data_IF_076306672485
#
_entry.id   IF_076306672485
#
_cell.length_a   1.000
_cell.length_b   1.000
_cell.length_c   1.000
_cell.angle_alpha   90.00
_cell.angle_beta   90.00
_cell.angle_gamma   90.00
#
_symmetry.space_group_name_H-M   'P 1'
#
loop_
_entity.id
_entity.type
_entity.pdbx_description
1 polymer ?
#
# COMPACT_ATOMS: atom_id res chain seq x y z
N UNK A 1 26.76 -1.67 -40.29
CA UNK A 1 26.36 -2.48 -38.64
C UNK A 1 25.59 -2.63 -37.75
N UNK A 2 24.98 -3.80 -38.04
CA UNK A 2 24.31 -4.20 -38.29
C UNK A 2 23.30 -3.93 -37.12
N UNK A 3 21.71 -4.15 -37.63
CA UNK A 3 20.50 -3.91 -36.44
C UNK A 3 20.71 -5.28 -35.15
N UNK A 4 21.14 -6.05 -35.76
CA UNK A 4 21.75 -6.98 -34.58
C UNK A 4 22.41 -6.24 -33.42
N UNK A 5 23.18 -5.59 -33.66
CA UNK A 5 24.29 -5.12 -32.48
C UNK A 5 23.84 -3.24 -31.83
N UNK A 6 22.78 -2.88 -32.34
CA UNK A 6 21.90 -2.08 -31.60
C UNK A 6 20.62 -2.85 -30.76
N UNK A 7 19.91 -3.87 -31.16
CA UNK A 7 19.20 -4.42 -30.56
C UNK A 7 19.48 -5.10 -29.01
N UNK A 8 21.39 -5.51 -29.65
CA UNK A 8 22.18 -6.11 -27.77
C UNK A 8 22.41 -5.10 -26.97
N UNK A 9 22.41 -3.86 -28.15
CA UNK A 9 23.19 -2.81 -26.56
C UNK A 9 22.05 -2.11 -25.99
N UNK A 10 20.51 -2.03 -26.61
CA UNK A 10 19.38 -1.86 -26.00
C UNK A 10 19.11 -2.87 -24.74
N UNK A 11 18.66 -4.32 -25.64
CA UNK A 11 18.49 -5.37 -24.42
C UNK A 11 19.60 -5.36 -22.95
N UNK A 12 21.01 -5.42 -23.41
CA UNK A 12 22.22 -5.13 -22.15
C UNK A 12 21.54 -4.51 -21.16
N UNK A 13 21.17 -2.81 -21.91
CA UNK A 13 21.18 -1.55 -21.09
C UNK A 13 19.95 -1.58 -20.37
N UNK A 14 18.54 -2.56 -21.08
CA UNK A 14 17.25 -2.44 -20.31
C UNK A 14 17.43 -3.57 -18.93
N UNK A 15 18.22 -4.38 -19.49
CA UNK A 15 18.60 -5.99 -18.27
C UNK A 15 19.40 -5.17 -17.53
N UNK A 16 20.54 -4.25 -17.68
CA UNK A 16 21.44 -3.45 -16.26
C UNK A 16 20.29 -2.31 -15.73
N UNK A 17 19.57 -1.93 -16.47
CA UNK A 17 18.73 -1.12 -15.62
C UNK A 17 17.51 -1.95 -14.23
N UNK A 18 16.91 -2.72 -14.86
CA UNK A 18 15.89 -3.74 -14.40
C UNK A 18 17.11 -4.54 -13.01
N UNK A 19 18.33 -4.63 -13.55
CA UNK A 19 19.00 -5.40 -12.65
C UNK A 19 19.75 -4.11 -11.33
N UNK A 20 19.69 -3.45 -11.60
CA UNK A 20 20.02 -2.29 -10.60
C UNK A 20 19.39 -1.83 -9.36
N UNK A 21 17.83 -1.69 -10.54
CA UNK A 21 16.67 -1.52 -9.71
C UNK A 21 15.77 -2.54 -8.94
N UNK A 22 16.05 -3.55 -9.24
CA UNK A 22 16.06 -4.95 -8.56
C UNK A 22 17.12 -5.68 -7.47
N UNK A 23 18.20 -5.27 -7.47
CA UNK A 23 19.39 -5.26 -6.50
C UNK A 23 18.85 -4.04 -5.77
N UNK A 24 18.82 -2.42 -5.65
CA UNK A 24 18.19 -1.61 -4.86
C UNK A 24 16.95 -1.80 -4.33
N UNK A 25 16.02 -2.07 -4.93
CA UNK A 25 14.70 -2.88 -3.96
C UNK A 25 15.16 -4.01 -2.87
N UNK A 26 15.71 -5.23 -3.54
CA UNK A 26 16.29 -6.14 -3.07
C UNK A 26 17.23 -5.89 -1.62
N UNK A 27 17.81 -4.89 -1.61
CA UNK A 27 18.49 -4.23 -0.71
C UNK A 27 18.23 -3.75 0.59
N UNK A 28 16.59 -3.06 0.00
CA UNK A 28 15.92 -2.65 1.19
C UNK A 28 14.75 -3.89 1.35
N UNK A 29 14.41 -4.52 1.01
CA UNK A 29 13.44 -5.38 1.57
C UNK A 29 14.29 -6.72 2.30
N UNK A 30 15.52 -6.88 1.84
CA UNK A 30 16.26 -8.04 2.81
C UNK A 30 16.68 -7.22 4.38
N UNK A 31 16.65 -6.19 5.06
CA UNK A 31 16.96 -5.77 5.87
C UNK A 31 18.70 -5.83 6.35
N UNK A 32 19.31 -5.81 5.36
CA UNK A 32 20.62 -5.84 5.47
C UNK A 32 21.27 -4.47 5.76
N UNK A 33 22.32 -5.04 6.81
CA UNK A 33 23.00 -4.42 8.37
C UNK A 33 23.17 -3.08 7.43
N UNK A 34 22.73 -1.67 7.81
CA UNK A 34 23.40 -0.30 7.53
C UNK A 34 24.79 -0.32 6.44
N UNK A 35 25.70 -0.77 6.64
CA UNK A 35 26.78 -0.47 6.05
C UNK A 35 26.68 -1.18 4.79
N UNK A 36 25.92 -2.34 4.40
CA UNK A 36 25.89 -2.90 3.65
C UNK A 36 24.96 -2.33 2.59
N UNK A 37 23.94 -1.69 3.21
CA UNK A 37 22.93 -1.00 2.66
C UNK A 37 23.74 0.10 1.43
N UNK A 38 24.19 0.54 2.37
CA UNK A 38 25.13 2.37 1.49
C UNK A 38 25.66 1.51 0.54
N UNK A 39 26.76 0.18 0.66
CA UNK A 39 27.29 -0.33 -0.34
C UNK A 39 26.68 -0.79 -1.73
N UNK A 40 25.69 -1.37 -1.42
CA UNK A 40 24.87 -1.92 -2.56
C UNK A 40 23.86 -0.71 -3.51
N UNK A 41 23.63 0.26 -2.44
CA UNK A 41 23.51 1.76 -3.23
C UNK A 41 24.03 2.53 -3.55
N UNK A 42 25.58 2.39 -3.37
CA UNK A 42 26.50 3.16 -4.03
C UNK A 42 26.87 2.18 -5.31
N UNK A 43 27.13 0.67 -5.24
CA UNK A 43 27.09 -0.21 -6.04
C UNK A 43 26.20 -0.06 -7.43
N UNK A 44 24.50 0.11 -6.78
CA UNK A 44 23.62 0.66 -7.88
C UNK A 44 24.16 1.79 -8.55
N UNK A 45 24.22 2.80 -7.82
CA UNK A 45 24.34 5.00 -8.54
C UNK A 45 25.47 4.52 -8.91
N UNK A 46 26.71 3.77 -9.18
CA UNK A 46 27.67 3.54 -9.44
C UNK A 46 27.80 3.41 -11.14
N UNK A 47 26.94 1.66 -10.90
CA UNK A 47 25.96 0.76 -11.99
C UNK A 47 25.17 1.56 -12.98
N UNK A 48 24.18 2.56 -12.26
CA UNK A 48 23.62 3.58 -12.91
C UNK A 48 24.27 4.25 -13.41
N UNK A 49 25.39 5.03 -13.10
CA UNK A 49 26.51 6.40 -14.02
C UNK A 49 26.93 5.38 -15.10
N UNK A 50 27.55 4.41 -14.82
CA UNK A 50 28.02 3.40 -15.92
C UNK A 50 27.16 3.01 -17.02
N UNK A 51 26.05 3.05 -16.99
CA UNK A 51 24.56 3.03 -17.98
C UNK A 51 24.27 3.94 -18.47
N UNK A 52 24.07 4.95 -17.77
CA UNK A 52 23.66 6.31 -18.21
C UNK A 52 24.98 6.78 -19.26
N UNK A 53 26.38 6.68 -18.82
CA UNK A 53 27.77 7.22 -19.31
C UNK A 53 27.57 6.40 -20.94
N UNK A 54 27.27 4.99 -20.85
CA UNK A 54 27.43 4.34 -22.32
C UNK A 54 26.24 4.59 -23.27
N UNK A 55 24.91 4.50 -22.20
CA UNK A 55 24.09 5.20 -22.97
C UNK A 55 24.06 6.41 -23.80
N UNK A 56 24.77 7.98 -23.04
CA UNK A 56 24.97 8.90 -23.48
C UNK A 56 26.07 9.03 -24.56
N UNK A 57 27.17 7.89 -24.52
CA UNK A 57 28.09 7.55 -25.50
C UNK A 57 27.44 7.00 -26.63
N UNK A 58 26.04 5.96 -26.97
CA UNK A 58 26.15 5.44 -27.63
C UNK A 58 24.69 6.41 -28.43
N UNK A 59 24.05 7.64 -28.03
CA UNK A 59 23.51 8.64 -28.25
C UNK A 59 24.14 9.67 -29.36
N UNK A 60 25.33 10.11 -28.54
CA UNK A 60 26.21 10.84 -29.44
C UNK A 60 26.72 10.45 -30.54
N UNK A 61 26.84 9.26 -30.62
CA UNK A 61 27.47 8.53 -31.65
C UNK A 61 26.54 8.37 -32.84
N UNK A 62 25.42 7.90 -32.18
CA UNK A 62 24.18 7.92 -33.04
C UNK A 62 23.41 8.82 -33.54
N UNK A 63 23.57 9.94 -32.73
CA UNK A 63 23.29 11.31 -33.66
C UNK A 63 23.84 12.21 -34.72
N UNK A 64 25.29 11.61 -35.17
CA UNK A 64 25.61 11.39 -36.23
C UNK A 64 25.34 10.92 -37.51
N UNK A 65 24.68 10.13 -37.68
CA UNK A 65 24.07 8.95 -38.49
C UNK A 65 22.45 8.65 -38.44
N UNK A 66 21.59 9.40 -37.84
CA UNK A 66 20.03 8.96 -37.74
C UNK A 66 19.48 10.30 -37.45
N UNK A 67 18.41 10.59 -38.14
CA UNK A 67 17.34 11.38 -37.85
C UNK A 67 16.86 11.52 -36.33
N UNK A 68 16.65 12.61 -36.04
CA UNK A 68 16.55 12.72 -34.13
C UNK A 68 14.94 12.75 -33.96
N UNK A 69 14.01 11.47 -34.70
CA UNK A 69 12.75 11.61 -34.28
C UNK A 69 12.62 10.21 -33.27
N UNK A 70 13.17 8.89 -33.45
CA UNK A 70 13.60 7.74 -32.68
C UNK A 70 14.16 8.37 -31.31
N UNK A 71 14.95 8.86 -30.90
CA UNK A 71 15.52 9.02 -29.30
C UNK A 71 14.10 10.22 -28.45
N UNK A 72 13.76 11.15 -29.42
CA UNK A 72 12.13 11.57 -28.48
C UNK A 72 11.86 10.91 -27.57
N UNK A 73 11.70 9.26 -28.78
CA UNK A 73 10.35 7.98 -28.45
C UNK A 73 10.96 7.74 -27.38
N UNK A 74 12.07 7.20 -27.44
CA UNK A 74 13.29 6.51 -26.10
C UNK A 74 12.99 7.72 -24.79
N UNK A 75 13.24 8.61 -24.62
CA UNK A 75 13.14 9.28 -23.26
C UNK A 75 11.87 9.25 -22.62
N UNK A 76 10.96 10.30 -23.98
CA UNK A 76 9.99 10.03 -23.56
C UNK A 76 8.97 8.86 -23.04
N UNK A 77 9.32 7.13 -23.40
CA UNK A 77 9.28 5.95 -22.79
C UNK A 77 9.59 5.81 -21.12
N UNK A 78 11.10 6.69 -20.48
CA UNK A 78 11.33 6.54 -19.45
C UNK A 78 10.34 6.48 -18.80
N UNK A 79 9.95 5.62 -17.78
CA UNK A 79 9.21 5.87 -16.58
C UNK A 79 9.86 6.89 -15.94
N UNK A 80 9.20 8.13 -15.51
CA UNK A 80 10.02 9.24 -14.60
C UNK A 80 10.15 10.36 -16.13
N UNK A 81 10.44 11.59 -15.17
CA UNK A 81 11.20 12.67 -16.18
C UNK A 81 12.19 12.52 -16.13
N UNK A 82 12.59 13.12 -17.27
CA UNK A 82 14.51 12.98 -18.21
C UNK A 82 14.23 14.52 -18.42
N UNK A 83 15.65 15.60 -17.62
CA UNK A 83 15.71 16.48 -17.98
C UNK A 83 17.33 16.36 -18.64
N UNK A 84 17.94 16.64 -19.88
CA UNK A 84 19.27 16.98 -20.11
C UNK A 84 19.97 18.23 -20.63
N UNK A 85 20.98 18.63 -19.69
CA UNK A 85 21.64 20.04 -20.08
C UNK A 85 22.40 19.54 -21.05
N UNK A 86 23.24 20.47 -22.09
CA UNK A 86 24.47 20.40 -22.65
C UNK A 86 25.50 21.33 -21.89
N UNK A 87 26.61 21.33 -22.40
CA UNK A 87 28.22 21.98 -21.39
C UNK A 87 27.91 23.40 -21.53
N UNK A 88 27.11 24.14 -22.46
CA UNK A 88 26.63 25.17 -22.02
C UNK A 88 24.99 25.18 -21.33
N UNK A 89 25.02 24.56 -20.18
CA UNK A 89 23.59 24.65 -19.38
C UNK A 89 22.36 24.99 -19.81
N UNK A 90 22.74 24.84 -21.30
CA UNK A 90 20.80 24.66 -22.18
C UNK A 90 20.61 23.19 -22.45
N UNK A 91 18.80 23.33 -22.05
CA UNK A 91 18.24 22.86 -22.13
C UNK A 91 18.18 22.07 -23.51
N UNK A 92 18.98 20.56 -23.48
CA UNK A 92 19.65 19.59 -24.66
C UNK A 92 17.85 18.73 -25.24
N UNK A 93 17.38 18.55 -24.04
CA UNK A 93 16.06 17.24 -24.06
C UNK A 93 15.68 17.49 -22.97
N UNK A 94 14.17 17.38 -22.93
CA UNK A 94 13.38 17.03 -21.88
C UNK A 94 12.57 16.21 -22.21
N UNK A 95 12.00 15.47 -21.24
CA UNK A 95 10.69 14.02 -21.64
C UNK A 95 9.94 14.96 -21.39
N UNK A 96 8.70 13.95 -21.70
CA UNK A 96 7.38 14.58 -21.63
C UNK A 96 6.70 14.76 -19.80
N UNK A 97 6.85 13.98 -19.23
CA UNK A 97 7.05 14.20 -17.51
C UNK A 97 8.28 15.33 -17.04
N UNK A 98 9.39 15.49 -17.03
CA UNK A 98 10.54 16.28 -16.99
C UNK A 98 9.75 17.79 -17.16
N UNK A 99 9.36 17.64 -18.39
CA UNK A 99 8.11 19.09 -19.22
C UNK A 99 7.10 19.20 -18.06
N UNK A 100 6.05 18.93 -17.93
CA UNK A 100 5.39 18.70 -17.07
C UNK A 100 5.61 18.94 -15.45
N UNK A 101 6.60 18.78 -14.96
CA UNK A 101 6.93 18.67 -13.55
C UNK A 101 8.06 20.15 -13.38
N UNK A 102 8.50 20.47 -14.52
CA UNK A 102 9.33 21.77 -14.47
C UNK A 102 7.82 23.20 -15.26
N UNK A 103 7.16 22.34 -15.35
CA UNK A 103 6.34 23.34 -16.40
C UNK A 103 7.25 24.33 -17.51
N UNK A 104 7.62 23.57 -18.53
CA UNK A 104 8.47 24.01 -19.52
C UNK A 104 7.48 24.15 -20.37
N UNK A 105 7.80 24.97 -21.38
CA UNK A 105 6.94 25.20 -22.36
C UNK A 105 7.12 24.44 -23.75
N UNK A 106 6.52 24.15 -24.56
CA UNK A 106 6.52 23.36 -25.75
C UNK A 106 8.34 23.35 -26.28
N UNK A 107 8.54 24.77 -26.77
CA UNK A 107 9.87 25.13 -27.46
C UNK A 107 10.79 25.47 -26.36
N UNK A 108 11.02 24.53 -24.82
CA UNK A 108 11.67 24.58 -23.80
C UNK A 108 13.58 24.43 -24.45
N UNK A 109 13.68 23.84 -25.36
CA UNK A 109 15.15 23.26 -26.50
C UNK A 109 15.70 24.51 -26.15
N UNK A 110 16.83 24.57 -26.33
CA UNK A 110 18.21 25.99 -25.97
C UNK A 110 17.83 26.63 -24.83
N UNK A 111 16.74 26.39 -24.18
CA UNK A 111 16.47 26.97 -22.82
C UNK A 111 17.86 27.21 -21.67
N UNK A 112 18.39 28.87 -21.13
CA UNK A 112 19.64 28.54 -20.15
C UNK A 112 18.66 27.77 -18.88
N UNK A 113 19.70 26.92 -17.98
CA UNK A 113 18.99 26.38 -17.11
C UNK A 113 17.94 27.23 -15.97
N UNK A 114 18.40 28.46 -15.52
CA UNK A 114 18.17 29.05 -14.73
C UNK A 114 16.46 29.47 -15.13
N UNK A 115 16.28 29.35 -16.73
CA UNK A 115 14.79 29.61 -17.44
C UNK A 115 13.77 28.55 -17.09
N UNK A 116 14.86 27.44 -17.12
CA UNK A 116 14.01 25.97 -17.66
C UNK A 116 14.07 25.29 -15.92
N UNK A 117 14.93 25.88 -15.33
CA UNK A 117 14.87 25.11 -13.58
C UNK A 117 14.81 26.63 -12.18
N UNK A 118 13.53 26.38 -11.97
CA UNK A 118 13.07 27.86 -10.78
C UNK A 118 13.83 27.28 -9.39
N UNK A 119 13.81 25.93 -9.64
CA UNK A 119 14.10 25.69 -7.54
C UNK A 119 15.57 26.00 -7.78
N UNK A 120 16.14 26.68 -6.11
CA UNK A 120 17.38 26.73 -6.11
C UNK A 120 17.76 25.59 -5.69
N UNK A 121 17.41 24.73 -5.32
CA UNK A 121 18.00 23.90 -4.97
C UNK A 121 18.30 22.76 -6.16
N UNK A 122 17.32 21.94 -6.88
CA UNK A 122 17.85 21.90 -8.30
C UNK A 122 19.05 22.68 -8.87
N UNK A 123 19.13 24.16 -8.85
CA UNK A 123 20.07 24.51 -9.40
C UNK A 123 21.39 24.42 -8.84
N UNK A 124 21.21 24.05 -7.32
CA UNK A 124 22.66 23.65 -6.69
C UNK A 124 23.12 22.71 -7.00
N UNK A 125 22.09 21.52 -7.25
CA UNK A 125 22.52 20.68 -8.07
C UNK A 125 23.08 20.06 -9.11
N UNK A 126 22.51 21.17 -9.87
CA UNK A 126 23.47 21.27 -11.36
C UNK A 126 24.76 21.65 -11.42
N UNK A 127 24.64 22.70 -10.81
CA UNK A 127 26.08 23.52 -10.44
C UNK A 127 27.44 22.27 -9.84
N UNK A 128 26.73 21.82 -8.86
CA UNK A 128 27.66 20.22 -8.03
C UNK A 128 27.95 19.24 -9.50
N UNK A 129 27.01 19.21 -10.06
CA UNK A 129 27.17 17.84 -11.49
C UNK A 129 27.86 18.71 -12.73
N UNK A 130 28.00 20.38 -12.82
CA UNK A 130 28.89 20.62 -13.43
C UNK A 130 30.20 20.68 -13.10
N UNK A 131 30.63 20.65 -11.79
CA UNK A 131 32.14 19.99 -11.40
C UNK A 131 32.28 18.46 -11.45
N UNK A 132 31.37 18.00 -11.99
CA UNK A 132 31.68 16.07 -11.95
C UNK A 132 31.31 15.75 -10.45
N UNK A 133 30.12 16.12 -10.04
CA UNK A 133 29.67 15.38 -8.55
C UNK A 133 28.35 15.20 -8.69
N UNK A 134 28.16 14.07 -8.54
CA UNK A 134 26.29 13.58 -8.35
C UNK A 134 25.76 13.97 -7.28
N UNK A 135 24.25 14.18 -7.49
CA UNK A 135 23.78 15.33 -5.97
C UNK A 135 22.37 14.18 -6.03
N UNK A 136 21.25 14.33 -5.18
CA UNK A 136 20.56 13.56 -4.75
C UNK A 136 19.63 14.59 -4.38
N UNK A 137 18.47 15.07 -4.40
CA UNK A 137 17.59 15.99 -3.85
C UNK A 137 15.93 15.65 -4.02
N UNK A 138 15.33 16.47 -3.08
CA UNK A 138 13.83 16.00 -2.98
C UNK A 138 13.09 17.52 -4.05
N UNK A 139 12.23 17.27 -4.66
CA UNK A 139 11.45 18.41 -5.50
C UNK A 139 10.33 18.17 -5.23
N UNK A 140 9.33 19.52 -4.86
CA UNK A 140 7.89 19.09 -4.80
C UNK A 140 7.26 20.18 -5.79
N UNK A 141 6.68 19.51 -7.04
CA UNK A 141 5.28 19.75 -7.94
C UNK A 141 4.20 19.67 -8.18
N UNK A 142 3.56 20.08 -8.66
CA UNK A 142 1.43 19.99 -8.61
C UNK A 142 1.40 19.20 -7.72
N UNK A 143 1.70 19.27 -6.30
CA UNK A 143 1.47 18.54 -5.35
C UNK A 143 1.99 16.92 -5.03
N UNK A 144 2.80 16.37 -5.98
CA UNK A 144 4.03 15.18 -5.86
C UNK A 144 5.15 15.55 -5.32
N UNK A 145 5.54 14.61 -4.64
CA UNK A 145 6.89 14.82 -4.21
C UNK A 145 8.05 13.97 -5.40
N UNK A 146 8.31 13.98 -5.74
CA UNK A 146 9.55 13.81 -6.57
C UNK A 146 10.86 13.46 -6.16
N UNK A 147 11.71 12.71 -6.04
CA UNK A 147 12.95 12.44 -5.70
C UNK A 147 14.08 12.75 -6.95
N UNK A 148 15.09 13.73 -7.40
CA UNK A 148 15.62 14.14 -8.56
C UNK A 148 17.05 13.99 -8.10
N UNK A 149 17.35 12.92 -9.07
CA UNK A 149 18.81 12.53 -9.24
C UNK A 149 19.58 13.22 -10.61
N UNK A 150 20.78 13.90 -9.96
CA UNK A 150 21.51 15.04 -10.90
C UNK A 150 22.70 14.89 -11.13
N UNK A 151 23.53 14.23 -12.20
CA UNK A 151 24.07 13.41 -12.38
C UNK A 151 24.94 14.01 -13.44
N UNK A 152 26.36 14.10 -13.65
CA UNK A 152 27.31 14.77 -14.70
C UNK A 152 27.17 13.68 -16.01
N UNK A 153 27.17 14.28 -17.22
CA UNK A 153 27.46 13.43 -18.33
C UNK A 153 28.87 13.68 -19.41
N UNK A 154 29.87 12.57 -18.56
CA UNK A 154 30.61 12.64 -18.84
C UNK A 154 31.04 11.61 -20.66
N UNK A 155 31.93 12.52 -21.19
CA UNK A 155 32.05 11.64 -22.33
C UNK A 155 33.66 11.94 -22.61
N UNK A 156 34.49 10.87 -23.11
CA UNK A 156 35.85 11.10 -23.09
C UNK A 156 36.52 11.79 -22.09
N UNK A 157 36.13 11.22 -20.58
CA UNK A 157 36.76 12.19 -19.69
C UNK A 157 36.48 13.28 -19.58
N UNK A 158 35.69 14.29 -20.44
CA UNK A 158 35.01 15.54 -20.24
C UNK A 158 33.41 15.69 -19.60
N UNK A 159 32.99 16.58 -19.30
CA UNK A 159 31.89 16.92 -18.65
C UNK A 159 31.25 17.37 -19.96
N UNK A 160 30.04 16.82 -20.10
CA UNK A 160 29.70 17.61 -21.82
C UNK A 160 28.42 17.43 -21.75
N UNK A 161 27.90 17.51 -19.97
CA UNK A 161 26.43 18.10 -19.73
C UNK A 161 25.89 17.45 -18.62
N UNK A 162 24.67 18.18 -18.15
CA UNK A 162 23.95 17.27 -17.10
C UNK A 162 22.60 16.77 -17.03
N UNK A 163 22.61 15.08 -16.37
CA UNK A 163 21.35 14.57 -16.51
C UNK A 163 20.56 14.94 -15.04
N UNK A 164 19.04 15.36 -15.51
CA UNK A 164 18.28 15.07 -14.14
C UNK A 164 17.57 14.35 -14.33
N UNK A 165 17.00 13.04 -13.14
CA UNK A 165 16.25 12.08 -13.52
C UNK A 165 15.27 12.35 -12.32
N UNK A 166 13.68 12.48 -12.39
CA UNK A 166 13.13 12.68 -11.46
C UNK A 166 11.80 11.77 -11.49
N UNK A 167 11.71 11.07 -9.92
CA UNK A 167 11.06 9.93 -9.92
C UNK A 167 10.59 10.10 -8.73
N UNK A 168 8.80 9.81 -9.35
CA UNK A 168 7.74 10.10 -8.09
C UNK A 168 8.03 8.86 -6.91
N UNK A 169 8.07 9.37 -6.11
CA UNK A 169 8.33 8.85 -4.93
C UNK A 169 6.68 8.99 -4.16
N UNK A 170 5.36 9.18 -4.39
CA UNK A 170 4.47 9.40 -3.67
C UNK A 170 3.94 7.91 -3.44
N UNK A 171 3.72 7.09 -4.14
CA UNK A 171 3.39 5.29 -3.78
C UNK A 171 4.64 5.45 -2.76
N UNK A 172 5.58 5.58 -3.02
CA UNK A 172 6.62 4.99 -1.78
C UNK A 172 6.42 5.65 -0.16
N UNK A 173 6.06 7.00 -0.32
CA UNK A 173 6.25 7.97 0.84
C UNK A 173 5.21 7.52 1.31
N UNK A 174 3.75 6.88 0.49
CA UNK A 174 2.93 6.78 1.30
C UNK A 174 2.58 5.09 2.00
N UNK A 175 3.12 4.43 1.42
CA UNK A 175 3.40 2.87 2.12
C UNK A 175 4.44 3.08 3.24
N UNK A 176 5.59 4.10 3.22
CA UNK A 176 6.33 4.39 4.34
C UNK A 176 5.44 4.42 5.30
N UNK A 177 4.54 5.68 5.43
CA UNK A 177 4.02 6.48 5.81
C UNK A 177 2.90 5.52 7.28
N UNK A 178 2.28 5.04 6.18
CA UNK A 178 1.43 3.51 6.40
C UNK A 178 2.12 2.82 7.23
N UNK A 179 3.32 2.27 6.67
CA UNK A 179 3.56 1.47 7.68
C UNK A 179 4.35 1.55 8.86
N UNK A 180 4.63 3.03 8.98
CA UNK A 180 4.86 3.95 10.63
C UNK A 180 3.29 4.07 11.22
N UNK A 181 2.82 4.36 10.98
CA UNK A 181 1.58 4.73 11.54
C UNK A 181 0.89 3.32 12.31
N UNK A 182 1.28 1.97 11.18
CA UNK A 182 0.29 0.74 11.43
C UNK A 182 1.50 0.08 12.88
N UNK A 183 2.77 0.40 12.95
CA UNK A 183 3.58 -0.02 14.12
C UNK A 183 3.33 0.80 15.00
N UNK A 184 2.82 2.31 15.06
CA UNK A 184 2.52 3.00 16.02
C UNK A 184 1.55 2.54 16.86
N UNK A 185 0.25 2.26 15.72
CA UNK A 185 -1.08 2.00 16.28
C UNK A 185 -0.98 1.16 16.70
N UNK A 186 0.01 -0.69 16.59
CA UNK A 186 0.11 -1.46 17.00
C UNK A 186 0.65 -1.70 18.18
N UNK A 187 1.50 -0.69 18.80
CA UNK A 187 2.42 -0.48 19.84
C UNK A 187 1.31 0.32 20.98
N UNK A 188 0.63 1.10 20.65
CA UNK A 188 -0.33 1.54 21.34
C UNK A 188 -1.74 0.64 21.81
N UNK A 189 -2.32 -0.11 20.90
CA UNK A 189 -3.24 -1.01 20.85
C UNK A 189 -2.73 -1.98 22.05
N UNK A 190 -1.40 -2.54 22.51
CA UNK A 190 -0.82 -3.54 22.74
C UNK A 190 -0.55 -3.13 24.11
N UNK A 191 0.00 -1.72 23.93
CA UNK A 191 0.33 -1.52 25.87
C UNK A 191 -1.20 -1.07 26.32
N UNK A 192 -2.04 -0.70 26.42
CA UNK A 192 -2.98 -0.58 26.71
C UNK A 192 -3.74 -1.68 27.86
N UNK A 193 -4.16 -2.67 26.73
CA UNK A 193 -4.73 -3.76 27.62
C UNK A 193 -3.48 -4.39 28.39
N UNK A 194 -1.87 -4.68 27.91
CA UNK A 194 -1.19 -4.82 29.20
C UNK A 194 -1.07 -4.48 29.75
N UNK A 195 -1.04 -2.77 30.21
CA UNK A 195 -1.18 -1.88 31.55
C UNK A 195 -2.11 -2.30 32.44
N UNK A 196 -3.57 -2.72 32.01
CA UNK A 196 -4.57 -3.00 32.71
C UNK A 196 -4.72 -4.35 33.21
N UNK A 197 -4.00 -4.80 32.42
CA UNK A 197 -3.52 -6.52 33.33
C UNK A 197 -2.83 -6.69 34.24
N UNK A 198 -1.59 -5.16 33.99
CA UNK A 198 -0.31 -5.31 35.15
C UNK A 198 -0.79 -4.97 36.32
N UNK A 199 -1.81 -3.56 35.81
CA UNK A 199 -2.07 -2.92 37.22
C UNK A 199 -3.24 -3.83 38.38
N UNK A 200 -4.10 -4.51 37.59
CA UNK A 200 -5.10 -5.56 38.19
C UNK A 200 -4.01 -6.24 39.03
N UNK A 201 -3.21 -6.65 38.36
CA UNK A 201 -2.39 -7.61 38.82
C UNK A 201 -1.43 -7.45 39.54
N UNK A 202 -0.78 -6.43 40.01
CA UNK A 202 -0.34 -5.79 40.83
C UNK A 202 -0.88 -5.09 42.49
N UNK A 203 -2.29 -4.80 42.46
CA UNK A 203 -3.14 -4.47 43.28
C UNK A 203 -3.75 -5.70 43.79
N UNK A 204 -3.86 -6.79 42.76
CA UNK A 204 -4.19 -8.31 44.03
C UNK A 204 -2.73 -9.11 44.49
N UNK A 205 -1.85 -8.57 43.80
CA UNK A 205 -0.38 -9.41 44.69
C UNK A 205 -0.01 -8.47 46.14
N UNK A 206 -0.62 -7.09 45.87
CA UNK A 206 0.21 -5.97 46.69
C UNK A 206 -0.60 -6.35 47.86
N UNK A 207 -2.12 -7.06 48.10
CA UNK A 207 -2.52 -7.31 48.78
C UNK A 207 -3.83 -5.90 48.74
N UNK A 208 -3.89 -5.15 47.67
CA UNK A 208 -4.68 -3.88 47.78
C UNK A 208 -6.16 -4.14 47.23
N UNK A 209 -6.43 -5.14 47.37
CA UNK A 209 -7.64 -5.59 46.46
C UNK A 209 -8.66 -6.17 48.00
N UNK A 210 -9.36 -5.88 47.96
CA UNK A 210 -10.16 -6.42 49.32
C UNK A 210 -10.87 -7.81 48.47
N UNK A 211 -10.98 -8.78 49.48
CA UNK A 211 -11.30 -10.49 48.90
C UNK A 211 -12.74 -10.53 47.92
N UNK A 212 -13.65 -9.23 48.48
CA UNK A 212 -14.38 -9.27 47.12
C UNK A 212 -14.26 -8.92 45.83
N UNK A 213 -13.08 -8.37 46.08
CA UNK A 213 -12.96 -7.44 44.65
C UNK A 213 -11.72 -8.60 43.92
N UNK A 214 -11.25 -8.82 44.62
CA UNK A 214 -10.23 -10.24 43.67
C UNK A 214 -11.69 -11.17 42.55
N UNK A 215 -12.25 -11.59 42.88
CA UNK A 215 -12.57 -12.20 41.20
C UNK A 215 -13.09 -11.00 40.64
N UNK A 216 -13.17 -9.78 40.48
CA UNK A 216 -13.41 -9.05 39.59
C UNK A 216 -12.29 -8.42 38.99
N UNK A 217 -11.68 -8.03 39.69
CA UNK A 217 -9.88 -7.55 38.91
C UNK A 217 -9.56 -9.14 38.23
N UNK A 218 -9.88 -10.02 38.24
CA UNK A 218 -9.36 -11.46 38.09
C UNK A 218 -9.58 -11.54 36.38
N UNK A 219 -11.28 -11.25 36.68
CA UNK A 219 -12.58 -10.87 35.41
C UNK A 219 -12.42 -9.85 34.44
N UNK A 220 -11.17 -8.92 34.83
CA UNK A 220 -11.27 -8.22 34.02
C UNK A 220 -9.84 -8.14 33.13
N UNK A 221 -8.46 -9.05 34.07
CA UNK A 221 -7.53 -9.26 33.65
C UNK A 221 -7.49 -10.45 31.99
N UNK A 222 -8.55 -11.17 32.77
CA UNK A 222 -9.24 -12.45 31.68
C UNK A 222 -9.43 -11.65 30.20
N UNK A 223 -10.27 -11.07 30.39
CA UNK A 223 -11.02 -9.99 29.41
C UNK A 223 -9.92 -9.50 28.61
N UNK A 224 -9.21 -8.97 28.79
CA UNK A 224 -8.18 -8.19 28.50
C UNK A 224 -7.34 -8.69 27.83
N UNK A 225 -6.92 -10.13 28.25
CA UNK A 225 -6.17 -10.99 27.79
C UNK A 225 -6.76 -12.09 27.09
N UNK A 226 -7.64 -11.99 26.34
CA UNK A 226 -8.54 -12.37 25.33
C UNK A 226 -8.46 -11.23 24.35
N UNK A 227 -8.41 -9.90 24.63
CA UNK A 227 -8.69 -9.06 23.86
C UNK A 227 -7.66 -8.86 22.99
N UNK A 228 -6.34 -9.09 24.22
CA UNK A 228 -4.84 -8.74 23.66
C UNK A 228 -4.64 -10.10 22.59
N UNK A 229 -5.28 -11.30 22.88
CA UNK A 229 -5.02 -12.66 22.03
C UNK A 229 -5.46 -12.17 20.52
N UNK A 230 -6.78 -11.72 20.46
CA UNK A 230 -7.48 -11.60 19.07
C UNK A 230 -6.78 -10.16 18.44
N UNK A 231 -6.17 -9.37 18.89
CA UNK A 231 -5.72 -8.01 18.41
C UNK A 231 -4.40 -8.94 17.95
N UNK A 232 -3.37 -9.95 18.90
CA UNK A 232 -1.83 -10.40 18.19
C UNK A 232 -2.37 -11.05 16.68
N UNK A 233 -3.44 -12.42 17.02
CA UNK A 233 -4.10 -12.74 15.68
C UNK A 233 -4.60 -11.78 14.64
N UNK A 234 -5.20 -10.94 14.70
CA UNK A 234 -5.45 -9.89 13.59
C UNK A 234 -4.30 -9.28 13.21
N UNK A 235 -3.15 -8.62 13.63
CA UNK A 235 -1.90 -8.68 13.62
C UNK A 235 -1.20 -9.64 12.63
N UNK A 236 -1.06 -10.63 12.97
CA UNK A 236 -0.29 -11.67 12.37
C UNK A 236 -1.51 -11.85 11.09
N UNK A 237 -2.38 -12.07 11.49
CA UNK A 237 -3.57 -12.83 9.56
C UNK A 237 -3.31 -11.24 8.32
N UNK A 238 -2.81 -10.08 8.93
CA UNK A 238 -2.87 -8.52 8.32
C UNK A 238 -1.36 -8.95 8.00
N UNK A 239 -0.72 -8.77 8.54
CA UNK A 239 0.91 -9.01 8.32
C UNK A 239 0.83 -10.13 6.77
N UNK A 240 0.54 -11.34 6.99
CA UNK A 240 0.26 -12.80 6.40
C UNK A 240 -0.10 -12.68 5.10
N UNK A 241 -1.62 -11.37 4.95
CA UNK A 241 -1.98 -11.12 3.87
C UNK A 241 -1.08 -10.29 3.37
N UNK A 242 -0.23 -9.26 3.74
CA UNK A 242 0.28 -7.83 3.06
C UNK A 242 1.68 -8.69 2.25
N UNK A 243 2.36 -9.91 2.80
CA UNK A 243 3.33 -10.69 2.28
C UNK A 243 2.83 -11.52 1.03
N UNK A 244 1.23 -11.60 0.51
CA UNK A 244 1.05 -12.16 -0.75
C UNK A 244 1.22 -13.83 -0.36
N UNK A 245 1.38 -14.09 0.98
CA UNK A 245 1.10 -15.89 1.05
C UNK A 245 0.60 -16.52 0.06
N UNK A 246 0.84 -17.95 -0.32
CA UNK A 246 -0.08 -18.84 -1.23
C UNK A 246 -0.80 -19.30 -0.50
N UNK A 247 -2.58 -18.97 -0.75
CA UNK A 247 -3.23 -19.65 -0.67
C UNK A 247 -3.27 -20.93 -1.78
N UNK A 248 -3.92 -22.00 -0.94
CA UNK A 248 -4.48 -22.84 -1.87
C UNK A 248 -5.66 -22.09 -2.76
N UNK A 249 -6.18 -22.90 -3.86
CA UNK A 249 -7.23 -21.42 -4.40
C UNK A 249 -7.88 -23.67 -5.01
N UNK A 250 -8.79 -22.96 -4.68
CA UNK A 250 -10.55 -24.36 -5.06
C UNK A 250 -11.23 -24.06 -5.03
N UNK A 251 -12.21 -24.56 -5.76
CA UNK A 251 -13.61 -23.66 -5.83
C UNK A 251 -14.21 -24.06 -4.76
N UNK A 252 -14.92 -22.80 -4.31
CA UNK A 252 -15.34 -22.49 -2.81
C UNK A 252 -17.22 -21.70 -3.38
N UNK A 253 -18.02 -22.57 -2.68
CA UNK A 253 -18.99 -21.83 -2.54
C UNK A 253 -19.19 -20.83 -1.33
N UNK A 254 -19.83 -19.79 -1.60
CA UNK A 254 -19.47 -18.58 -1.10
C UNK A 254 -21.59 -18.95 0.08
N UNK A 255 -22.33 -19.43 -0.61
CA UNK A 255 -23.46 -19.41 0.14
C UNK A 255 -23.12 -20.66 1.29
N UNK A 256 -22.19 -22.06 1.16
CA UNK A 256 -21.75 -23.01 2.20
C UNK A 256 -21.21 -22.07 3.03
N UNK A 257 -20.13 -20.98 2.62
CA UNK A 257 -19.62 -20.63 3.48
C UNK A 257 -20.54 -19.91 4.48
N UNK A 258 -20.83 -19.07 4.23
CA UNK A 258 -22.24 -18.01 4.42
C UNK A 258 -23.13 -18.65 5.56
N UNK A 259 -23.74 -19.75 5.61
CA UNK A 259 -24.20 -20.75 6.45
C UNK A 259 -23.07 -20.98 7.41
N UNK A 260 -22.14 -21.52 7.53
CA UNK A 260 -21.51 -21.87 8.45
C UNK A 260 -20.77 -20.69 9.00
N UNK A 261 -20.84 -19.67 8.38
CA UNK A 261 -20.15 -18.28 9.15
C UNK A 261 -21.55 -18.00 10.65
N UNK A 262 -22.79 -18.43 9.45
CA UNK A 262 -23.95 -18.10 10.66
C UNK A 262 -24.10 -18.91 11.57
N UNK A 263 -24.15 -20.22 11.41
CA UNK A 263 -24.06 -21.26 12.19
C UNK A 263 -22.95 -21.05 13.88
N UNK A 264 -21.97 -20.77 13.57
CA UNK A 264 -20.38 -20.37 14.22
C UNK A 264 -21.04 -18.97 15.06
N UNK A 265 -21.59 -18.43 14.49
CA UNK A 265 -22.18 -16.46 15.03
C UNK A 265 -23.51 -16.71 15.63
N UNK A 266 -24.27 -18.03 15.73
CA UNK A 266 -25.44 -18.02 16.24
C UNK A 266 -25.46 -17.73 17.89
N UNK A 267 -24.96 -18.36 18.58
CA UNK A 267 -24.66 -17.94 19.91
C UNK A 267 -24.29 -16.52 20.41
N UNK A 268 -23.64 -16.06 19.63
CA UNK A 268 -23.43 -14.70 19.39
C UNK A 268 -24.35 -13.96 19.39
N UNK A 269 -24.67 -14.06 18.13
CA UNK A 269 -26.15 -12.98 17.91
C UNK A 269 -27.17 -13.47 19.03
N UNK A 270 -27.35 -14.71 19.47
CA UNK A 270 -28.55 -14.81 20.89
C UNK A 270 -27.81 -13.84 21.71
N UNK A 271 -26.70 -14.05 22.64
CA UNK A 271 -25.96 -13.44 23.49
C UNK A 271 -26.30 -11.96 23.43
N UNK A 272 -26.48 -11.03 21.87
CA UNK A 272 -26.39 -9.90 22.04
C UNK A 272 -28.24 -9.51 21.33
N UNK A 273 -28.67 -10.37 21.77
CA UNK A 273 -30.35 -10.64 21.21
C UNK A 273 -30.00 -10.31 19.62
N UNK A 274 -29.73 -10.54 18.67
CA UNK A 274 -29.81 -10.32 17.24
C UNK A 274 -30.48 -11.32 16.59
N UNK A 275 -30.79 -11.43 15.59
CA UNK A 275 -31.72 -12.53 14.68
C UNK A 275 -30.48 -12.40 13.50
N UNK A 276 -30.06 -13.60 12.66
CA UNK A 276 -29.60 -13.91 11.61
C UNK A 276 -30.56 -14.59 10.58
N UNK A 277 -30.61 -13.85 9.20
CA UNK A 277 -31.02 -14.18 8.25
C UNK A 277 -30.69 -14.14 7.25
N UNK A 278 -30.22 -15.56 6.63
CA UNK A 278 -29.63 -16.04 5.32
C UNK A 278 -30.36 -15.57 4.43
N UNK A 279 -30.47 -15.29 3.09
CA UNK A 279 -30.89 -15.74 1.78
C UNK A 279 -29.44 -15.57 0.61
N UNK A 280 -29.01 -17.04 0.34
CA UNK A 280 -28.22 -17.51 -0.59
C UNK A 280 -28.61 -18.41 -1.49
N UNK A 281 -27.84 -17.76 -2.87
CA UNK A 281 -27.94 -18.44 -3.85
C UNK A 281 -26.06 -19.06 -4.04
N UNK A 282 -26.49 -19.92 -4.73
CA UNK A 282 -25.05 -20.73 -5.06
C UNK A 282 -23.99 -19.79 -5.66
N UNK A 283 -22.73 -19.52 -5.04
CA UNK A 283 -21.63 -18.52 -5.41
C UNK A 283 -20.79 -18.97 -5.72
N UNK A 284 -20.02 -19.58 -6.72
CA UNK A 284 -18.86 -20.56 -6.84
C UNK A 284 -17.66 -19.52 -6.89
N UNK A 285 -16.85 -19.78 -6.44
CA UNK A 285 -15.41 -18.13 -6.17
C UNK A 285 -13.98 -19.49 -6.07
N UNK A 286 -12.62 -19.27 -7.33
CA UNK A 286 -11.73 -19.74 -7.07
C UNK A 286 -11.34 -18.96 -5.79
N UNK A 287 -10.60 -19.73 -4.67
CA UNK A 287 -9.96 -18.78 -3.77
C UNK A 287 -9.64 -20.18 -2.51
N UNK A 288 -9.24 -19.05 -1.47
CA UNK A 288 -9.29 -19.99 -0.28
C UNK A 288 -10.26 -19.47 0.71
N UNK A 289 -10.50 -21.78 0.67
CA UNK A 289 -11.61 -21.26 1.99
C UNK A 289 -11.99 -20.62 3.06
N UNK A 290 -10.73 -20.46 3.91
CA UNK A 290 -10.36 -19.91 4.91
C UNK A 290 -10.08 -18.22 5.11
N UNK A 291 -9.53 -17.80 3.86
CA UNK A 291 -10.10 -16.48 3.68
C UNK A 291 -11.36 -15.93 3.48
N UNK A 292 -12.36 -16.65 2.61
CA UNK A 292 -13.38 -16.30 2.67
C UNK A 292 -14.43 -16.56 3.34
N UNK A 293 -14.14 -17.30 4.46
CA UNK A 293 -14.83 -17.80 5.73
C UNK A 293 -14.10 -16.34 6.48
N UNK A 294 -13.34 -16.02 6.47
CA UNK A 294 -12.99 -14.89 7.96
C UNK A 294 -13.48 -13.75 7.12
N UNK A 295 -13.43 -13.18 5.86
CA UNK A 295 -14.20 -12.31 5.46
C UNK A 295 -15.58 -11.82 5.66
N UNK A 296 -16.37 -13.19 5.46
CA UNK A 296 -17.86 -13.16 5.94
C UNK A 296 -18.22 -13.25 7.48
N UNK A 297 -17.08 -13.82 7.88
CA UNK A 297 -17.18 -13.81 9.80
C UNK A 297 -17.18 -11.82 10.14
N UNK A 298 -15.84 -11.93 9.75
CA UNK A 298 -15.83 -10.36 10.36
C UNK A 298 -16.62 -9.38 9.98
N UNK A 299 -18.08 -9.87 8.56
CA UNK A 299 -18.85 -8.89 8.12
C UNK A 299 -20.09 -9.21 9.15
N UNK A 300 -20.50 -10.24 9.48
CA UNK A 300 -21.33 -10.34 10.10
C UNK A 300 -21.20 -10.42 11.93
N UNK A 301 -20.07 -10.86 12.21
CA UNK A 301 -19.71 -10.35 13.60
C UNK A 301 -19.78 -8.93 13.82
N UNK A 302 -19.83 -8.47 13.23
CA UNK A 302 -19.61 -6.68 13.24
C UNK A 302 -21.07 -6.38 13.16
N UNK A 303 -21.78 -7.12 12.30
CA UNK A 303 -23.09 -6.53 12.28
C UNK A 303 -23.97 -7.54 13.30
N UNK A 304 -23.37 -8.32 14.18
CA UNK A 304 -23.83 -8.72 15.08
C UNK A 304 -23.90 -7.09 16.39
N UNK A 305 -22.08 -6.82 16.47
CA UNK A 305 -21.95 -6.31 17.61
C UNK A 305 -22.18 -5.05 18.01
N UNK A 306 -22.33 -4.51 16.61
CA UNK A 306 -23.00 -2.93 16.41
C UNK A 306 -24.33 -3.00 16.20
N UNK A 307 -24.99 -4.17 16.60
CA UNK A 307 -26.66 -3.73 16.17
C UNK A 307 -27.26 -3.44 18.05
N UNK A 308 -28.36 -3.36 17.68
CA UNK A 308 -29.79 -3.25 18.76
C UNK A 308 -30.29 -4.29 19.29
N UNK A 309 -30.45 -4.85 20.24
CA UNK A 309 -31.63 -5.58 20.91
C UNK A 309 -32.68 -5.70 19.82
N UNK A 310 -32.95 -6.99 20.01
CA UNK A 310 -34.09 -7.16 18.50
C UNK A 310 -34.03 -6.61 17.38
N UNK A 311 -32.40 -6.30 16.64
CA UNK A 311 -32.23 -6.06 15.62
C UNK A 311 -31.93 -7.67 14.76
N UNK A 312 -31.32 -7.05 13.43
CA UNK A 312 -31.64 -7.84 12.67
C UNK A 312 -30.08 -8.10 11.72
N UNK A 313 -29.52 -9.18 11.46
CA UNK A 313 -28.47 -8.57 10.59
C UNK A 313 -28.96 -10.13 8.98
N UNK A 314 -28.97 -9.59 7.99
CA UNK A 314 -29.71 -10.05 6.72
C UNK A 314 -28.00 -10.07 6.11
N UNK A 315 -28.23 -11.39 5.55
CA UNK A 315 -26.56 -12.10 4.84
C UNK A 315 -27.04 -12.42 3.03
N UNK A 316 -26.86 -11.69 2.03
CA UNK A 316 -27.80 -12.18 0.91
C UNK A 316 -26.16 -13.13 -0.01
N UNK A 317 -26.44 -13.68 -0.43
CA UNK A 317 -25.15 -13.82 -1.73
C UNK A 317 -26.35 -14.47 -2.79
N UNK A 318 -26.03 -13.25 -4.03
CA UNK A 318 -26.70 -13.49 -4.97
C UNK A 318 -26.48 -12.33 -5.90
N UNK A 319 -26.37 -12.78 -6.98
CA UNK A 319 -25.63 -12.31 -8.80
C UNK A 319 -24.46 -12.21 -8.46
N UNK A 320 -23.67 -12.86 -8.23
CA UNK A 320 -22.35 -12.72 -8.00
C UNK A 320 -21.68 -11.57 -7.13
N UNK A 321 -22.56 -11.14 -5.90
CA UNK A 321 -22.24 -10.17 -4.96
C UNK A 321 -22.47 -11.13 -3.55
N UNK A 322 -22.24 -10.55 -2.54
CA UNK A 322 -22.52 -10.94 -1.28
C UNK A 322 -22.94 -9.04 -0.21
N UNK A 323 -23.85 -9.33 0.13
CA UNK A 323 -24.27 -8.41 1.04
C UNK A 323 -24.60 -8.88 2.58
N UNK A 324 -24.33 -7.99 2.98
CA UNK A 324 -24.35 -7.94 4.82
C UNK A 324 -25.06 -6.57 5.39
N UNK A 325 -26.00 -6.55 5.54
CA UNK A 325 -27.15 -5.20 6.35
C UNK A 325 -27.48 -5.65 7.48
N UNK A 326 -27.11 -4.63 8.43
CA UNK A 326 -27.28 -4.63 9.65
C UNK A 326 -28.43 -3.32 9.75
N UNK A 327 -29.63 -3.75 10.87
CA UNK A 327 -30.23 -2.73 11.54
C UNK A 327 -29.75 -2.36 12.82
N UNK A 328 -28.44 -2.13 13.36
CA UNK A 328 -27.47 -1.52 14.18
C UNK A 328 -27.81 -0.19 14.25
N UNK A 329 -26.75 0.30 14.97
CA UNK A 329 -26.08 1.81 15.33
C UNK A 329 -26.02 2.64 14.30
N UNK A 330 -25.47 1.99 13.10
CA UNK A 330 -25.22 2.94 11.67
C UNK A 330 -23.78 3.71 11.76
N UNK A 331 -23.48 4.09 10.75
CA UNK A 331 -22.01 4.95 11.59
C UNK A 331 -22.41 6.45 10.27
N UNK A 332 -21.92 7.41 10.92
CA UNK A 332 -21.97 8.96 10.78
C UNK A 332 -21.17 9.15 9.13
N UNK A 333 -21.84 9.88 8.42
CA UNK A 333 -21.48 9.79 7.03
C UNK A 333 -19.62 10.41 6.54
N UNK A 334 -19.38 11.14 7.28
CA UNK A 334 -18.07 11.59 7.94
C UNK A 334 -16.98 10.50 8.41
N UNK A 335 -17.54 9.32 9.06
CA UNK A 335 -16.80 7.96 9.00
C UNK A 335 -16.41 7.77 7.99
N UNK A 336 -17.50 7.35 6.88
CA UNK A 336 -17.52 6.19 6.14
C UNK A 336 -16.42 6.20 5.14
N UNK A 337 -15.74 6.97 5.09
CA UNK A 337 -14.36 7.04 4.30
C UNK A 337 -13.37 6.07 4.80
N UNK A 338 -13.04 6.06 5.77
CA UNK A 338 -12.33 5.77 7.48
C UNK A 338 -12.24 4.34 7.59
N UNK A 339 -13.54 3.74 7.58
CA UNK A 339 -14.37 2.58 8.28
C UNK A 339 -13.25 1.70 7.74
N UNK A 340 -12.68 1.40 6.77
CA UNK A 340 -11.91 0.36 6.18
C UNK A 340 -10.25 0.46 6.41
N UNK A 341 -9.78 1.51 7.05
CA UNK A 341 -8.80 1.80 7.41
C UNK A 341 -8.08 0.93 8.56
N UNK A 342 -7.37 0.56 8.52
CA UNK A 342 -6.42 -0.24 10.07
C UNK A 342 -6.49 0.56 11.67
N UNK A 343 -7.25 0.36 12.64
CA UNK A 343 -7.60 0.69 13.86
C UNK A 343 -8.18 1.64 13.81
N UNK A 344 -9.00 2.12 12.72
CA UNK A 344 -10.22 2.78 12.77
C UNK A 344 -11.45 2.53 13.29
N UNK A 345 -11.42 3.20 14.15
CA UNK A 345 -12.98 3.42 15.07
C UNK A 345 -13.49 4.43 15.30
N UNK A 346 -14.71 4.39 14.71
CA UNK A 346 -15.94 5.66 15.22
C UNK A 346 -15.88 6.19 16.27
N UNK A 347 -15.77 5.75 17.42
CA UNK A 347 -15.92 5.80 18.87
C UNK A 347 -15.02 4.61 19.84
N UNK A 348 -13.87 5.32 20.02
CA UNK A 348 -12.73 4.81 21.23
C UNK A 348 -13.43 4.37 22.41
N UNK A 349 -14.19 5.20 23.26
CA UNK A 349 -14.60 4.76 24.21
C UNK A 349 -15.63 3.60 24.22
N UNK A 350 -16.98 3.62 23.35
CA UNK A 350 -17.66 2.81 23.10
C UNK A 350 -17.30 1.45 22.71
N UNK A 351 -16.33 1.82 22.37
CA UNK A 351 -15.72 0.49 21.45
C UNK A 351 -14.79 -0.16 22.31
N UNK A 352 -14.20 0.08 23.86
CA UNK A 352 -13.64 -0.64 24.86
C UNK A 352 -14.63 -1.47 25.65
N UNK A 353 -16.22 -1.33 25.18
CA UNK A 353 -17.02 -2.06 25.50
C UNK A 353 -17.35 -3.21 24.95
N UNK A 354 -17.23 -3.39 23.54
CA UNK A 354 -17.73 -3.91 22.45
C UNK A 354 -16.64 -4.89 22.20
N UNK A 355 -15.32 -4.75 22.44
CA UNK A 355 -13.70 -5.79 22.13
C UNK A 355 -13.40 -5.45 20.72
N UNK A 356 -14.02 -4.72 20.40
CA UNK A 356 -13.05 -4.80 18.89
C UNK A 356 -11.89 -3.99 18.67
N UNK A 357 -11.46 -4.73 17.51
CA UNK A 357 -9.82 -3.99 17.59
C UNK A 357 -9.34 -3.00 16.38
N UNK A 358 -10.77 -3.11 15.35
CA UNK A 358 -10.00 -2.06 14.27
C UNK A 358 -9.87 -2.66 13.11
N UNK A 359 -8.86 -3.89 13.40
CA UNK A 359 -8.86 -4.09 12.25
C UNK A 359 -9.44 -5.39 11.00
N UNK A 360 -10.79 -5.75 11.62
CA UNK A 360 -12.11 -6.82 11.01
C UNK A 360 -12.69 -6.07 9.20
N UNK A 361 -12.43 -4.85 9.67
CA UNK A 361 -12.99 -4.13 8.31
C UNK A 361 -11.61 -3.94 7.23
N UNK A 362 -10.86 -3.70 7.51
CA UNK A 362 -9.51 -3.63 6.87
C UNK A 362 -8.99 -5.01 6.39
N UNK A 363 -9.20 -5.96 7.55
CA UNK A 363 -9.16 -7.56 7.19
C UNK A 363 -10.32 -7.63 5.85
N UNK A 364 -11.16 -7.49 5.96
CA UNK A 364 -12.37 -7.41 4.59
C UNK A 364 -11.90 -7.13 3.39
N UNK A 365 -11.29 -5.48 3.68
CA UNK A 365 -11.14 -5.11 2.02
C UNK A 365 -9.88 -5.18 1.49
N UNK A 366 -8.73 -6.06 2.54
CA UNK A 366 -7.57 -6.50 2.24
C UNK A 366 -7.53 -7.89 1.17
N UNK A 367 -8.93 -9.17 1.76
CA UNK A 367 -9.13 -9.97 1.52
C UNK A 367 -10.04 -9.96 0.02
N UNK A 368 -10.94 -9.16 -0.20
CA UNK A 368 -11.94 -8.27 -1.39
C UNK A 368 -11.09 -7.92 -1.91
N UNK A 369 -10.24 -7.22 -1.89
CA UNK A 369 -9.33 -6.63 -3.02
C UNK A 369 -8.35 -7.97 -3.71
N UNK A 370 -7.84 -8.62 -2.91
CA UNK A 370 -7.10 -10.11 -3.15
C UNK A 370 -8.15 -10.94 -4.76
N UNK A 371 -9.55 -10.84 -4.33
CA UNK A 371 -10.33 -11.78 -5.30
C UNK A 371 -10.79 -10.44 -5.68
N UNK A 372 -10.23 -8.92 -6.36
CA UNK A 372 -11.28 -7.89 -7.38
C UNK A 372 -12.15 -7.58 -7.16
N UNK A 373 -12.91 -7.57 -5.58
CA UNK A 373 -13.84 -7.22 -5.26
C UNK A 373 -13.89 -5.85 -4.47
N UNK A 374 -14.47 -4.86 -4.47
CA UNK A 374 -13.88 -3.12 -4.18
C UNK A 374 -15.62 -3.53 -2.94
N UNK A 375 -15.23 -3.16 -1.72
CA UNK A 375 -16.26 -2.92 -0.70
C UNK A 375 -17.18 -1.73 -0.89
N UNK A 376 -18.09 -2.29 -1.04
CA UNK A 376 -19.25 -1.20 -1.10
C UNK A 376 -19.63 -0.80 0.59
N UNK A 377 -19.86 0.41 1.13
CA UNK A 377 -20.61 0.98 2.25
C UNK A 377 -21.70 1.59 2.11
N UNK A 378 -22.65 1.47 2.41
CA UNK A 378 -23.92 2.44 3.05
C UNK A 378 -24.10 2.26 4.41
N UNK A 379 -24.48 3.80 4.93
CA UNK A 379 -25.04 3.25 5.98
C UNK A 379 -25.50 5.04 6.53
N UNK A 380 -26.41 4.64 7.66
CA UNK A 380 -27.16 5.86 7.88
C UNK A 380 -27.21 5.89 9.84
N UNK A 381 -26.84 6.69 10.30
CA UNK A 381 -26.97 6.86 11.87
C UNK A 381 -28.55 6.33 12.23
N UNK A 382 -28.42 5.41 13.56
CA UNK A 382 -29.58 4.77 13.46
C UNK A 382 -30.34 3.87 12.99
N UNK A 383 -30.07 4.14 11.89
CA UNK A 383 -30.96 2.75 10.60
C UNK A 383 -29.98 1.64 10.67
N UNK A 384 -28.76 1.27 10.64
CA UNK A 384 -28.13 0.41 10.11
C UNK A 384 -26.65 0.57 9.28
N UNK A 385 -26.28 -0.53 8.96
CA UNK A 385 -25.28 -0.30 8.04
C UNK A 385 -25.77 -1.55 6.83
N UNK A 386 -25.13 -0.96 5.49
CA UNK A 386 -24.94 -2.12 4.43
C UNK A 386 -23.44 -2.55 3.87
N UNK A 387 -23.05 -3.64 3.66
CA UNK A 387 -21.74 -3.62 3.13
C UNK A 387 -22.05 -4.74 2.21
N UNK A 388 -21.80 -4.37 1.07
CA UNK A 388 -21.57 -5.04 -0.85
C UNK A 388 -20.20 -5.39 -1.06
N UNK A 389 -20.04 -6.92 -1.68
CA UNK A 389 -18.74 -7.25 -2.11
C UNK A 389 -19.25 -8.00 -3.53
N UNK A 390 -18.84 -7.28 -4.45
CA UNK A 390 -19.22 -7.43 -5.97
C UNK A 390 -17.97 -8.16 -6.74
N UNK A 391 -18.56 -9.33 -6.91
CA UNK A 391 -17.11 -10.21 -7.08
C UNK A 391 -17.73 -10.14 -9.16
N UNK A 392 -15.89 -9.79 -9.84
CA UNK A 392 -15.84 -9.74 -10.96
C UNK A 392 -15.82 -11.04 -11.62
N UNK A 393 -16.62 -10.94 -12.85
CA UNK A 393 -17.34 -12.06 -13.46
C UNK A 393 -16.33 -12.99 -13.67
N UNK A 394 -14.72 -12.63 -14.30
CA UNK A 394 -13.78 -13.74 -14.16
C UNK A 394 -13.21 -14.59 -13.46
N UNK A 395 -13.86 -13.64 -12.02
CA UNK A 395 -13.65 -15.08 -10.41
C UNK A 395 -14.81 -15.92 -10.35
N UNK A 396 -16.03 -15.75 -11.06
CA UNK A 396 -17.07 -16.61 -10.43
C UNK A 396 -17.31 -17.16 -11.52
N UNK A 397 -17.09 -19.03 -10.57
CA UNK A 397 -17.22 -19.95 -11.68
C UNK A 397 -18.38 -20.55 -11.92
N UNK A 398 -18.48 -20.31 -12.98
CA UNK A 398 -19.94 -21.01 -14.18
C UNK A 398 -19.73 -22.20 -14.11
N UNK A 399 -20.70 -23.17 -13.78
CA UNK A 399 -21.14 -24.40 -14.59
C UNK A 399 -20.73 -24.32 -16.13
N UNK A 400 -19.87 -25.21 -16.32
CA UNK A 400 -19.51 -25.40 -17.37
C UNK A 400 -20.45 -26.64 -17.44
N UNK A 401 -21.55 -26.56 -18.28
CA UNK A 401 -22.54 -28.16 -18.77
C UNK A 401 -21.68 -29.35 -19.07
#
# INVERSE_FOLDING_TARGET
MDKRFRSLSLIVYIIISAFTAVLSLAAVLLELPQPWQYVVIGAAILLGGCAAALFTSSLLKAERRYHGADYAAMIDSITGGVLVLDGDARVYRASRDARYYLELPDFALKMYKTDAIKDEELLRCVALAEKGESSLTEFTSRGKTLRVLVDPVIFSGQIVGTMLLFLDMGEQLSLQKLRREFTANVSHELKTPLTSISGYAEMIAAGLAKGSDVPEFASRIQKESKRLLALISDIIRLSSLDEGAQTDKAPVDLAEVADECCDVLARSAEEHGVSLELDAERLMIEGSRSLLSEMLYNLIDNGIRYNKKGGCVHITVRGGSVCVEDTGIGIPQEHLPHVFERFYRVDKSRSKQTGGTGLGLAIVKHIAEKYGAEPQIESEEGRGTRITLAFPQDRILTERN
#
